data_IF_586263809653
#
_entry.id   IF_586263809653
#
_cell.length_a   1.000
_cell.length_b   1.000
_cell.length_c   1.000
_cell.angle_alpha   90.00
_cell.angle_beta   90.00
_cell.angle_gamma   90.00
#
_symmetry.space_group_name_H-M   'P 1'
#
loop_
_entity.id
_entity.type
_entity.pdbx_description
1 polymer ?
#
# COMPACT_ATOMS: atom_id res chain seq x y z
N UNK A 1 -3.90 -2.40 -2.73
CA UNK A 1 -3.22 -3.64 -4.54
C UNK A 1 -3.07 -2.37 -5.80
N UNK A 2 -2.75 -3.07 -6.77
CA UNK A 2 -2.31 -2.86 -8.04
C UNK A 2 -3.05 -3.54 -9.06
N UNK A 3 -4.12 -3.04 -10.37
CA UNK A 3 -4.54 -3.75 -11.25
C UNK A 3 -3.37 -4.35 -12.21
N UNK A 4 -2.34 -3.62 -12.30
CA UNK A 4 -1.30 -4.67 -12.81
C UNK A 4 -0.53 -5.58 -12.38
N UNK A 5 -1.10 -5.83 -11.21
CA UNK A 5 -0.25 -6.80 -10.63
C UNK A 5 0.05 -8.48 -11.94
N UNK A 6 0.85 -8.79 -12.21
CA UNK A 6 1.13 -9.42 -13.16
C UNK A 6 1.49 -10.91 -12.59
N UNK A 7 1.57 -11.21 -11.09
CA UNK A 7 1.52 -12.39 -10.41
C UNK A 7 -0.39 -12.71 -10.15
N UNK A 8 -0.54 -11.88 -9.43
CA UNK A 8 -2.13 -12.54 -8.71
C UNK A 8 -3.16 -11.35 -9.22
N UNK A 9 -4.22 -12.24 -9.46
CA UNK A 9 -5.29 -11.38 -9.96
C UNK A 9 -6.15 -10.60 -9.15
N UNK A 10 -5.87 -9.32 -8.97
CA UNK A 10 -6.66 -8.68 -8.44
C UNK A 10 -8.25 -8.69 -7.93
N UNK A 11 -8.48 -9.00 -8.70
CA UNK A 11 -10.17 -9.04 -8.63
C UNK A 11 -10.68 -10.02 -7.18
N UNK A 12 -10.15 -11.26 -7.04
CA UNK A 12 -9.76 -12.12 -5.87
C UNK A 12 -9.47 -11.63 -4.53
N UNK A 13 -8.68 -10.49 -4.44
CA UNK A 13 -8.46 -9.64 -3.22
C UNK A 13 -9.58 -8.70 -3.25
N UNK A 14 -9.74 -8.35 -4.27
CA UNK A 14 -11.37 -7.14 -4.34
C UNK A 14 -12.24 -7.57 -3.26
N UNK A 15 -12.70 -8.63 -4.04
CA UNK A 15 -14.13 -9.62 -3.65
C UNK A 15 -13.46 -10.07 -1.97
N UNK A 16 -12.43 -10.60 -1.92
CA UNK A 16 -12.46 -11.26 -0.32
C UNK A 16 -12.77 -9.86 0.60
N UNK A 17 -11.38 -8.96 0.44
CA UNK A 17 -11.57 -7.78 1.43
C UNK A 17 -12.57 -6.40 1.37
N UNK A 18 -13.87 -6.73 0.78
CA UNK A 18 -14.91 -6.49 -0.06
C UNK A 18 -15.54 -5.41 1.10
N UNK A 19 -15.08 -5.62 2.47
CA UNK A 19 -15.33 -5.31 3.58
C UNK A 19 -14.62 -4.28 4.46
N UNK A 20 -13.17 -4.18 4.04
CA UNK A 20 -12.44 -3.57 4.64
C UNK A 20 -12.52 -2.16 3.69
N UNK A 21 -11.41 -1.33 4.00
CA UNK A 21 -10.38 -0.12 3.29
C UNK A 21 -9.65 -0.54 2.27
N UNK A 22 -10.07 -0.39 0.92
CA UNK A 22 -9.62 -0.84 -0.14
C UNK A 22 -9.22 0.35 -1.12
N UNK A 23 -7.65 -0.03 -1.33
CA UNK A 23 -7.07 1.44 -2.12
C UNK A 23 -6.54 0.39 -3.45
N UNK A 24 -7.27 0.49 -4.56
CA UNK A 24 -6.82 0.12 -5.99
C UNK A 24 -6.40 1.01 -6.80
N UNK A 25 -5.27 0.86 -7.22
CA UNK A 25 -4.67 1.79 -8.34
C UNK A 25 -4.54 1.03 -9.91
N UNK A 26 -4.92 2.21 -10.68
CA UNK A 26 -4.65 1.45 -11.96
C UNK A 26 -3.44 1.13 -12.27
N UNK A 27 -2.55 0.37 -13.01
CA UNK A 27 -1.52 -0.11 -13.39
C UNK A 27 -0.25 -0.89 -12.35
N UNK A 28 0.29 -0.56 -12.15
CA UNK A 28 1.86 -1.16 -11.40
C UNK A 28 1.73 -2.49 -11.64
N UNK A 29 2.51 -2.85 -10.70
CA UNK A 29 3.17 -4.43 -10.70
C UNK A 29 2.70 -4.68 -9.23
N UNK A 30 3.02 -6.52 -9.27
CA UNK A 30 3.19 -6.95 -8.41
C UNK A 30 4.16 -6.58 -6.47
N UNK A 31 5.54 -5.82 -7.50
CA UNK A 31 5.86 -5.48 -6.42
C UNK A 31 5.39 -3.89 -5.44
N UNK A 32 4.23 -3.51 -6.09
CA UNK A 32 3.77 -2.81 -5.87
C UNK A 32 4.78 -0.95 -6.05
N UNK A 33 4.39 -0.52 -7.10
CA UNK A 33 5.03 0.90 -7.95
C UNK A 33 4.47 1.92 -6.50
N UNK A 34 5.84 2.58 -6.12
CA UNK A 34 5.39 3.63 -5.18
C UNK A 34 4.58 3.43 -3.82
N UNK A 35 5.49 2.20 -3.30
CA UNK A 35 5.53 1.83 -2.23
C UNK A 35 5.81 2.32 -0.56
N UNK A 36 7.42 2.87 -1.22
CA UNK A 36 7.62 3.93 0.18
C UNK A 36 7.27 5.02 0.57
N UNK A 37 6.20 5.75 -0.57
CA UNK A 37 5.56 6.38 -0.14
C UNK A 37 3.77 6.33 0.13
N UNK A 38 3.68 5.16 0.53
CA UNK A 38 2.30 4.55 1.30
C UNK A 38 2.94 4.30 2.46
N UNK A 39 3.96 4.11 2.66
CA UNK A 39 4.45 3.48 4.10
C UNK A 39 3.94 4.49 5.26
N UNK A 40 3.99 5.98 5.11
CA UNK A 40 3.72 7.24 6.06
C UNK A 40 2.50 6.97 6.31
N UNK A 41 1.57 6.51 5.73
CA UNK A 41 -0.06 6.20 6.02
C UNK A 41 -0.40 4.98 6.22
N UNK A 42 0.40 3.53 6.16
CA UNK A 42 0.45 2.13 6.39
C UNK A 42 0.54 2.26 8.17
N UNK A 43 1.91 3.20 8.36
CA UNK A 43 2.28 3.06 9.78
C UNK A 43 1.36 3.74 10.84
N UNK A 44 0.94 5.08 10.05
CA UNK A 44 -0.11 5.42 10.63
C UNK A 44 -1.43 4.79 11.37
N UNK A 45 -1.97 4.02 10.32
CA UNK A 45 -3.01 3.33 10.47
C UNK A 45 -2.66 1.65 11.56
N UNK A 46 -1.34 1.33 11.52
CA UNK A 46 -0.43 0.34 12.05
C UNK A 46 -0.67 0.72 14.08
N UNK A 47 -0.66 2.15 14.37
CA UNK A 47 -0.77 3.01 15.13
C UNK A 47 0.50 3.15 15.92
N UNK A 48 1.71 3.78 14.73
CA UNK A 48 3.00 4.35 15.19
C UNK A 48 2.27 5.72 15.50
N UNK A 49 3.13 6.20 15.98
CA UNK A 49 2.93 7.71 16.96
C UNK A 49 3.61 8.83 15.41
N UNK A 50 2.96 9.67 15.19
CA UNK A 50 3.20 10.33 14.50
C UNK A 50 4.76 11.05 14.02
N UNK A 51 5.19 11.06 15.40
CA UNK A 51 6.55 12.26 15.76
C UNK A 51 7.35 10.90 15.49
N UNK A 52 7.21 9.37 15.75
CA UNK A 52 7.82 8.60 15.31
C UNK A 52 8.67 8.66 13.56
N UNK A 53 7.38 8.81 12.83
CA UNK A 53 7.63 8.61 11.63
C UNK A 53 8.11 9.91 10.79
N UNK A 54 7.87 11.27 11.10
CA UNK A 54 8.94 12.10 11.06
C UNK A 54 10.37 12.03 10.49
N UNK A 55 10.82 11.85 11.97
CA UNK A 55 12.33 11.01 11.65
C UNK A 55 12.86 10.03 10.58
N UNK A 56 11.99 9.50 9.87
CA UNK A 56 12.26 8.63 8.92
C UNK A 56 12.09 9.23 7.80
N UNK A 57 13.74 8.78 6.85
CA UNK A 57 13.73 9.48 5.75
C UNK A 57 13.28 8.17 4.18
N UNK A 58 12.25 8.10 4.02
CA UNK A 58 11.67 7.25 2.80
C UNK A 58 11.88 7.55 1.78
N UNK A 59 12.49 8.36 1.29
CA UNK A 59 12.88 8.97 0.15
C UNK A 59 13.82 8.27 -0.61
N UNK A 60 14.97 7.31 0.17
CA UNK A 60 15.66 6.13 0.42
C UNK A 60 15.73 4.84 0.14
N UNK A 61 14.28 4.22 -0.14
CA UNK A 61 13.55 3.00 0.15
C UNK A 61 13.39 3.01 -1.72
#
# INVERSE_FOLDING_TARGET
MQTGDETLDYRRAEKFYRACALRIQAGGDHSFQGFAERLPALLSFAGFAPDLLQGIDLSVL
#
